data_IF_595948900157
#
_entry.id   IF_595948900157
#
_cell.length_a   1.000
_cell.length_b   1.000
_cell.length_c   1.000
_cell.angle_alpha   90.00
_cell.angle_beta   90.00
_cell.angle_gamma   90.00
#
_symmetry.space_group_name_H-M   'P 1'
#
loop_
_entity.id
_entity.type
_entity.pdbx_description
1 polymer ?
#
# COMPACT_ATOMS: atom_id res chain seq x y z
N UNK A 1 23.15 -10.05 -10.61
CA UNK A 1 21.89 -10.15 -11.02
C UNK A 1 21.74 -11.54 -11.32
N UNK A 2 20.91 -12.20 -11.49
CA UNK A 2 20.35 -13.93 -12.37
C UNK A 2 19.35 -13.61 -13.35
N UNK A 3 19.16 -13.47 -14.31
CA UNK A 3 18.11 -13.42 -15.30
C UNK A 3 17.62 -15.16 -16.17
N UNK A 4 16.98 -15.62 -15.94
CA UNK A 4 16.38 -16.75 -16.61
C UNK A 4 15.03 -16.54 -17.38
N UNK A 5 15.03 -15.97 -18.44
CA UNK A 5 13.22 -15.40 -18.88
C UNK A 5 12.52 -16.39 -19.36
N UNK A 6 11.25 -16.26 -18.28
CA UNK A 6 10.10 -16.72 -18.18
C UNK A 6 10.07 -17.79 -17.04
N UNK A 7 11.03 -17.36 -15.91
CA UNK A 7 11.62 -18.75 -14.92
C UNK A 7 11.47 -17.75 -13.82
N UNK A 8 12.94 -16.86 -13.45
CA UNK A 8 13.24 -16.84 -12.95
C UNK A 8 13.93 -15.07 -12.37
N UNK A 9 13.79 -14.42 -12.22
CA UNK A 9 15.04 -13.28 -12.08
C UNK A 9 15.38 -13.17 -10.57
N UNK A 10 16.55 -12.44 -10.13
CA UNK A 10 17.12 -12.28 -8.56
C UNK A 10 17.95 -11.08 -8.89
N UNK A 11 18.31 -10.60 -7.56
CA UNK A 11 19.37 -9.55 -7.30
C UNK A 11 19.41 -9.58 -5.96
N UNK A 12 20.48 -8.77 -5.80
CA UNK A 12 21.35 -8.67 -4.54
C UNK A 12 21.53 -7.10 -4.25
N UNK A 13 20.96 -6.25 -3.43
CA UNK A 13 20.94 -5.50 -2.53
C UNK A 13 22.05 -5.49 -1.51
N UNK A 14 22.28 -4.59 -0.59
CA UNK A 14 23.25 -4.36 0.86
C UNK A 14 22.00 -5.31 1.64
N UNK A 15 20.92 -5.09 2.08
CA UNK A 15 19.70 -5.82 2.59
C UNK A 15 19.60 -7.58 2.70
N UNK A 16 20.26 -8.10 1.27
CA UNK A 16 19.96 -9.09 0.72
C UNK A 16 19.70 -9.87 -0.37
N UNK A 17 19.27 -10.97 -0.38
CA UNK A 17 18.80 -11.12 -2.26
C UNK A 17 16.96 -11.33 -2.52
N UNK A 18 17.07 -10.92 -2.99
CA UNK A 18 15.83 -10.51 -3.57
C UNK A 18 15.29 -11.62 -4.65
N UNK A 19 14.79 -12.21 -5.11
CA UNK A 19 14.42 -13.54 -6.13
C UNK A 19 12.68 -13.92 -6.54
N UNK A 20 12.87 -13.69 -7.75
CA UNK A 20 11.02 -13.80 -8.13
C UNK A 20 11.39 -15.21 -9.29
N UNK A 21 10.69 -16.12 -8.47
CA UNK A 21 10.04 -17.28 -10.01
C UNK A 21 8.56 -17.22 -10.10
N UNK A 22 8.41 -17.60 -11.43
CA UNK A 22 7.52 -17.89 -12.12
C UNK A 22 7.10 -19.62 -12.41
N UNK A 23 5.72 -19.89 -11.70
CA UNK A 23 5.02 -21.29 -12.08
C UNK A 23 4.01 -21.48 -12.52
N UNK A 24 4.13 -22.18 -13.76
CA UNK A 24 2.70 -22.55 -14.47
C UNK A 24 2.25 -23.67 -13.51
N UNK A 25 0.74 -23.03 -13.01
CA UNK A 25 -0.27 -23.58 -12.04
C UNK A 25 -1.47 -23.85 -12.82
N UNK A 26 -1.97 -24.97 -13.00
CA UNK A 26 -3.37 -25.14 -13.49
C UNK A 26 -4.10 -23.67 -14.06
N UNK A 27 -3.39 -23.40 -15.83
CA UNK A 27 -3.59 -22.47 -16.20
C UNK A 27 -3.64 -20.83 -15.82
N UNK A 28 -2.91 -20.80 -14.39
CA UNK A 28 -2.63 -19.66 -14.20
C UNK A 28 -1.21 -19.47 -13.78
N UNK A 29 -0.77 -18.37 -13.82
CA UNK A 29 0.77 -18.17 -13.36
C UNK A 29 1.01 -17.81 -12.01
N UNK A 30 1.62 -18.65 -11.01
CA UNK A 30 2.25 -18.26 -10.03
C UNK A 30 3.17 -17.69 -9.64
N UNK A 31 3.55 -16.26 -9.13
CA UNK A 31 4.53 -15.60 -9.20
C UNK A 31 4.50 -16.09 -7.45
N UNK A 32 6.18 -16.50 -7.04
CA UNK A 32 6.90 -16.49 -5.98
C UNK A 32 8.17 -15.32 -6.30
N UNK A 33 7.39 -14.32 -4.60
CA UNK A 33 9.10 -14.02 -4.17
C UNK A 33 9.76 -14.26 -2.78
N UNK A 34 10.52 -14.34 -3.21
CA UNK A 34 11.35 -14.69 -1.59
C UNK A 34 12.64 -13.45 -1.41
N UNK A 35 12.47 -13.22 -0.75
CA UNK A 35 13.48 -11.88 0.57
C UNK A 35 14.69 -12.77 1.48
N UNK A 36 15.65 -13.20 0.91
CA UNK A 36 16.43 -13.69 2.27
C UNK A 36 17.45 -12.29 2.77
N UNK A 37 17.28 -13.19 4.27
CA UNK A 37 17.99 -11.13 5.02
C UNK A 37 18.79 -12.02 5.97
N UNK A 38 19.94 -11.58 6.27
CA UNK A 38 20.34 -11.45 7.32
C UNK A 38 19.82 -10.46 8.64
N UNK A 39 18.95 -11.01 9.41
CA UNK A 39 18.90 -10.59 10.79
C UNK A 39 19.15 -10.70 11.81
N UNK A 40 19.96 -10.18 12.45
CA UNK A 40 20.62 -10.01 13.96
C UNK A 40 19.66 -10.39 14.95
N UNK A 41 18.15 -9.90 14.71
CA UNK A 41 16.62 -9.72 15.67
C UNK A 41 17.03 -8.70 16.33
N UNK A 42 17.60 -7.61 16.03
CA UNK A 42 17.45 -5.93 16.35
C UNK A 42 15.42 -5.76 15.69
N UNK A 43 15.29 -4.77 16.91
CA UNK A 43 14.06 -3.87 16.59
C UNK A 43 13.87 -3.22 15.30
N UNK A 44 14.71 -2.77 14.80
CA UNK A 44 14.98 -2.10 13.55
C UNK A 44 14.70 -3.19 12.18
N UNK A 45 15.65 -4.00 12.47
CA UNK A 45 15.72 -5.54 11.61
C UNK A 45 13.91 -5.90 11.65
N UNK A 46 13.39 -6.25 12.52
CA UNK A 46 12.25 -6.97 13.03
C UNK A 46 11.16 -5.63 12.14
N UNK A 47 11.29 -4.34 12.27
CA UNK A 47 10.28 -3.44 11.99
C UNK A 47 10.62 -3.47 10.48
N UNK A 48 12.03 -3.48 9.69
CA UNK A 48 12.29 -3.04 8.11
C UNK A 48 11.75 -4.44 7.89
N UNK A 49 12.17 -5.64 8.05
CA UNK A 49 11.28 -6.85 8.04
C UNK A 49 10.13 -6.93 7.65
N UNK A 50 9.04 -5.91 8.42
CA UNK A 50 7.70 -6.34 8.71
C UNK A 50 6.99 -5.35 7.46
N UNK A 51 7.75 -4.56 7.32
CA UNK A 51 7.50 -3.25 6.81
C UNK A 51 7.89 -3.52 5.01
N UNK A 52 8.69 -4.17 4.45
CA UNK A 52 9.18 -4.88 3.69
C UNK A 52 8.19 -5.75 2.90
N UNK A 53 7.77 -6.42 4.22
CA UNK A 53 6.75 -7.85 3.68
C UNK A 53 5.71 -7.45 3.14
N UNK A 54 5.16 -6.02 4.03
CA UNK A 54 3.92 -5.38 3.60
C UNK A 54 3.69 -4.86 2.56
N UNK A 55 5.17 -4.03 2.32
CA UNK A 55 5.33 -3.37 1.06
C UNK A 55 5.33 -4.20 0.11
N UNK A 56 5.79 -5.57 -0.19
CA UNK A 56 5.38 -6.37 -1.14
C UNK A 56 4.25 -7.28 -1.75
N UNK A 57 3.54 -7.29 -0.48
CA UNK A 57 2.11 -7.38 -0.58
C UNK A 57 1.54 -6.09 -1.65
N UNK A 58 1.55 -5.15 -1.51
CA UNK A 58 1.17 -4.28 -2.14
C UNK A 58 2.00 -3.82 -3.74
N UNK A 59 2.82 -4.62 -3.49
CA UNK A 59 3.51 -4.52 -5.16
C UNK A 59 2.99 -5.09 -6.07
N UNK A 60 2.47 -6.51 -5.24
CA UNK A 60 2.66 -7.60 -5.54
C UNK A 60 0.66 -7.89 -6.18
N UNK A 61 -0.29 -6.79 -5.21
CA UNK A 61 -1.58 -6.73 -6.11
C UNK A 61 -1.37 -5.50 -6.75
N UNK A 62 -0.58 -4.70 -6.86
CA UNK A 62 -0.34 -4.10 -7.78
C UNK A 62 0.01 -4.22 -9.50
N UNK A 63 1.05 -5.63 -9.36
CA UNK A 63 1.22 -6.51 -10.62
C UNK A 63 0.15 -7.20 -10.70
N UNK A 64 -0.80 -7.88 -10.11
CA UNK A 64 -1.66 -8.38 -10.35
C UNK A 64 -2.99 -8.11 -10.79
N UNK A 65 -3.30 -6.29 -10.27
CA UNK A 65 -4.16 -5.82 -11.10
C UNK A 65 -3.74 -4.70 -12.22
N UNK A 66 -2.50 -5.02 -12.62
CA UNK A 66 -2.17 -4.59 -13.73
C UNK A 66 -2.32 -5.90 -15.10
N UNK A 67 -1.69 -6.91 -14.63
CA UNK A 67 -2.21 -7.91 -15.67
C UNK A 67 -3.48 -8.26 -15.63
N UNK A 68 -4.15 -8.28 -15.01
CA UNK A 68 -5.76 -8.47 -15.04
C UNK A 68 -6.90 -7.85 -15.36
N UNK A 69 -6.39 -6.27 -14.94
CA UNK A 69 -7.41 -5.39 -15.16
C UNK A 69 -7.14 -4.00 -16.03
N UNK A 70 -6.19 -3.44 -16.13
CA UNK A 70 -4.80 -2.38 -16.67
C UNK A 70 -3.91 -2.55 -17.91
N UNK A 71 -4.22 -4.14 -18.55
CA UNK A 71 -2.78 -4.22 -19.69
C UNK A 71 -2.26 -2.80 -20.40
N UNK A 72 -1.37 -3.03 -20.42
CA UNK A 72 -0.92 -1.68 -21.51
C UNK A 72 -0.85 -0.26 -20.92
N UNK A 73 -1.81 -0.07 -19.90
CA UNK A 73 -1.57 1.40 -19.12
C UNK A 73 -0.66 1.38 -18.37
N UNK A 74 0.13 2.67 -18.82
CA UNK A 74 1.21 2.99 -17.77
C UNK A 74 0.74 3.27 -15.93
N UNK A 75 1.73 2.37 -15.54
CA UNK A 75 1.50 3.04 -13.64
C UNK A 75 1.52 4.35 -13.81
N UNK A 76 1.00 5.12 -12.97
CA UNK A 76 1.58 6.10 -12.13
C UNK A 76 1.34 6.23 -11.06
N UNK A 77 1.88 7.36 -9.88
CA UNK A 77 2.32 6.81 -8.40
C UNK A 77 1.60 8.62 -7.86
N UNK A 78 0.88 8.81 -6.77
CA UNK A 78 0.75 9.89 -5.84
C UNK A 78 1.28 9.00 -4.49
N UNK A 79 2.27 9.87 -3.61
CA UNK A 79 2.53 9.29 -2.59
C UNK A 79 2.76 10.35 -1.55
N UNK A 80 1.43 11.07 -1.02
CA UNK A 80 1.64 12.09 0.39
C UNK A 80 2.04 11.35 1.05
N UNK A 81 2.72 11.53 2.29
CA UNK A 81 2.75 11.37 3.69
C UNK A 81 3.32 12.22 4.49
N UNK A 82 3.26 11.79 6.36
CA UNK A 82 3.59 13.15 7.14
C UNK A 82 4.26 12.03 8.39
N UNK A 83 5.22 12.81 8.61
CA UNK A 83 5.76 11.99 9.92
C UNK A 83 5.36 12.58 10.94
N UNK A 84 4.75 11.76 12.15
CA UNK A 84 3.96 11.64 13.02
C UNK A 84 4.46 11.35 14.50
N UNK A 85 4.72 11.98 15.65
CA UNK A 85 5.11 11.74 17.18
C UNK A 85 4.41 11.16 17.83
N UNK A 86 3.67 10.16 16.74
CA UNK A 86 2.58 9.03 18.14
C UNK A 86 3.24 8.09 18.14
N UNK A 87 2.69 7.36 19.11
CA UNK A 87 2.81 5.64 18.79
C UNK A 87 2.15 4.98 17.12
N UNK A 88 2.35 3.98 17.34
CA UNK A 88 1.85 3.46 15.82
C UNK A 88 0.49 3.20 16.25
N UNK A 89 0.25 2.25 17.72
CA UNK A 89 -1.28 2.07 17.92
C UNK A 89 -2.04 3.17 17.92
N UNK A 90 -1.47 4.40 18.39
CA UNK A 90 -2.41 5.97 17.99
C UNK A 90 -2.57 6.28 16.60
N UNK A 91 -1.35 6.47 16.08
CA UNK A 91 -1.48 6.89 14.16
C UNK A 91 -2.55 5.37 13.83
N UNK A 92 -2.35 4.65 14.16
CA UNK A 92 -3.20 3.96 13.25
C UNK A 92 -4.77 3.62 13.73
N UNK A 93 -5.23 4.28 14.77
CA UNK A 93 -6.50 4.26 15.61
C UNK A 93 -6.81 5.65 14.73
N UNK A 94 -6.21 6.93 14.00
CA UNK A 94 -6.62 7.68 13.83
C UNK A 94 -6.84 7.61 11.94
N UNK A 95 -6.02 6.47 11.96
CA UNK A 95 -5.97 6.25 10.35
C UNK A 95 -7.65 5.40 10.28
N UNK A 96 -8.00 4.43 10.99
CA UNK A 96 -9.21 3.45 11.27
C UNK A 96 -9.67 4.07 11.83
N UNK A 97 -9.96 5.20 12.27
CA UNK A 97 -10.89 5.97 12.78
C UNK A 97 -12.01 6.68 12.30
N UNK A 98 -12.84 7.06 12.77
CA UNK A 98 -14.24 7.54 12.23
C UNK A 98 -14.22 9.09 12.41
N UNK A 99 -14.37 10.11 11.33
CA UNK A 99 -14.52 11.51 11.35
C UNK A 99 -13.12 11.95 11.32
N UNK A 100 -11.60 10.85 10.98
CA UNK A 100 -10.47 11.96 11.26
C UNK A 100 -9.81 11.77 9.26
N UNK A 101 -9.97 10.37 8.98
CA UNK A 101 -9.57 10.70 7.43
C UNK A 101 -10.46 10.26 6.55
N UNK A 102 -11.91 10.09 6.66
CA UNK A 102 -13.17 9.34 6.39
C UNK A 102 -14.17 10.00 7.78
N UNK A 103 -15.52 9.84 7.23
CA UNK A 103 -16.33 9.92 7.90
C UNK A 103 -16.57 9.00 8.56
N UNK A 104 -17.16 7.38 8.21
CA UNK A 104 -17.10 6.87 9.01
C UNK A 104 -15.61 5.60 9.48
N UNK A 105 -15.85 4.85 10.07
CA UNK A 105 -14.87 4.00 10.98
C UNK A 105 -14.32 3.20 9.70
N UNK A 106 -12.95 3.27 9.12
CA UNK A 106 -12.15 1.99 8.13
C UNK A 106 -12.25 0.91 9.01
N UNK A 107 -12.17 0.83 10.18
CA UNK A 107 -12.00 -0.26 11.17
C UNK A 107 -13.39 -1.32 10.87
N UNK A 108 -14.13 -0.52 11.22
CA UNK A 108 -15.99 -0.92 11.17
C UNK A 108 -16.33 -1.52 9.97
N UNK A 109 -15.80 -0.75 8.88
CA UNK A 109 -16.73 -0.53 7.19
C UNK A 109 -15.70 -1.95 6.84
N UNK A 110 -14.22 -1.82 6.66
CA UNK A 110 -13.02 -2.56 6.06
C UNK A 110 -13.54 -4.10 6.43
N UNK A 111 -13.46 -4.69 5.65
CA UNK A 111 -13.29 -6.48 5.75
C UNK A 111 -12.54 -7.20 4.38
N UNK A 112 -11.13 -8.09 4.90
CA UNK A 112 -10.95 -8.57 3.56
C UNK A 112 -11.05 -9.44 2.74
N UNK A 113 -11.20 -8.77 1.26
CA UNK A 113 -11.72 -9.19 0.04
C UNK A 113 -13.13 -8.84 0.24
N UNK A 114 -13.99 -8.10 0.88
CA UNK A 114 -15.35 -7.18 0.79
C UNK A 114 -15.05 -6.12 0.06
N UNK A 115 -16.22 -5.73 -0.62
CA UNK A 115 -16.59 -4.39 -0.78
C UNK A 115 -16.91 -3.42 -0.12
N UNK A 116 -16.72 -2.37 0.04
CA UNK A 116 -16.52 -1.36 0.32
C UNK A 116 -17.21 0.44 0.36
N UNK A 117 -17.29 1.43 0.77
CA UNK A 117 -17.96 2.23 0.72
C UNK A 117 -17.37 3.69 1.97
N UNK A 118 -16.36 4.59 1.84
CA UNK A 118 -16.05 5.36 2.25
C UNK A 118 -16.10 6.94 1.82
N UNK A 119 -16.67 8.02 2.85
CA UNK A 119 -16.36 9.02 2.27
C UNK A 119 -15.31 9.90 2.85
N UNK A 120 -14.34 10.35 2.46
CA UNK A 120 -13.00 10.99 2.68
C UNK A 120 -13.28 12.47 2.85
N UNK A 121 -12.89 12.83 3.98
CA UNK A 121 -13.06 14.25 4.55
C UNK A 121 -12.64 15.58 3.19
N UNK A 122 -11.99 14.80 2.13
CA UNK A 122 -11.62 15.86 0.75
C UNK A 122 -12.99 16.22 0.42
N UNK A 123 -13.90 14.81 0.62
CA UNK A 123 -15.25 15.34 -0.19
C UNK A 123 -15.39 13.80 -1.12
N UNK A 124 -14.80 13.62 -1.09
CA UNK A 124 -14.58 12.25 -2.42
C UNK A 124 -15.63 10.90 -1.91
N UNK A 125 -15.75 10.32 -2.60
CA UNK A 125 -16.30 8.79 -2.06
C UNK A 125 -15.54 7.69 -2.94
N UNK A 126 -14.95 6.85 -1.77
CA UNK A 126 -14.07 5.96 -2.47
C UNK A 126 -14.99 4.56 -2.19
N UNK A 127 -14.95 3.82 -3.17
CA UNK A 127 -15.67 2.46 -3.20
C UNK A 127 -15.04 1.21 -3.92
N UNK A 128 -14.61 -0.03 -3.93
CA UNK A 128 -14.34 -1.03 -4.55
C UNK A 128 -14.08 -2.11 -3.27
N UNK A 129 -13.12 -2.91 -3.83
CA UNK A 129 -12.84 -4.12 -2.93
C UNK A 129 -11.87 -3.88 -1.90
N UNK A 130 -11.83 -4.45 -0.86
CA UNK A 130 -10.40 -4.40 0.30
C UNK A 130 -9.66 -5.54 -0.24
N UNK A 131 -8.29 -5.04 -0.41
CA UNK A 131 -7.41 -6.24 -1.27
C UNK A 131 -6.49 -6.52 0.08
N UNK A 132 -6.55 -6.25 1.12
CA UNK A 132 -5.90 -6.78 2.45
C UNK A 132 -5.77 -5.31 3.52
N UNK A 133 -5.96 -5.72 4.93
CA UNK A 133 -6.17 -5.44 5.87
C UNK A 133 -4.84 -5.73 6.92
N UNK A 134 -3.84 -4.91 7.40
CA UNK A 134 -2.65 -5.06 8.41
C UNK A 134 -3.41 -4.55 9.86
N UNK A 135 -3.44 -5.42 10.59
CA UNK A 135 -3.82 -4.86 12.28
C UNK A 135 -2.65 -4.21 12.56
N UNK A 136 -3.17 -2.81 12.74
CA UNK A 136 -1.98 -1.80 13.58
C UNK A 136 -0.64 -1.19 12.41
N UNK A 137 -1.31 -1.42 11.55
CA UNK A 137 -0.29 -1.21 10.14
C UNK A 137 -0.98 -0.02 8.94
N UNK A 138 -2.42 -0.43 8.87
CA UNK A 138 -3.09 -0.25 7.76
C UNK A 138 -3.93 -0.86 6.77
N UNK A 139 -4.12 -0.84 5.36
CA UNK A 139 -5.05 -1.10 4.83
C UNK A 139 -4.77 -0.65 3.05
N UNK A 140 -5.44 -1.87 2.54
CA UNK A 140 -5.41 -1.38 0.67
C UNK A 140 -6.43 -2.06 0.10
N UNK A 141 -6.88 -1.06 -0.52
CA UNK A 141 -8.37 -0.97 -1.24
C UNK A 141 -8.17 -0.58 -2.72
N UNK A 142 -8.57 -1.16 -4.00
CA UNK A 142 -9.26 -0.74 -5.45
C UNK A 142 -9.80 0.62 -4.68
N UNK A 143 -10.08 1.62 -5.65
CA UNK A 143 -10.59 2.95 -5.58
C UNK A 143 -11.69 2.89 -7.62
N UNK A 144 -12.50 2.37 -7.51
CA UNK A 144 -13.45 2.71 -8.43
C UNK A 144 -13.39 4.02 -9.17
N UNK A 145 -13.73 4.91 -8.47
CA UNK A 145 -13.47 6.16 -8.99
C UNK A 145 -12.28 6.75 -9.97
N UNK A 146 -11.37 5.73 -9.33
CA UNK A 146 -9.99 6.39 -9.85
C UNK A 146 -9.61 4.95 -10.77
N UNK A 147 -10.58 4.68 -11.42
CA UNK A 147 -10.24 3.40 -12.69
C UNK A 147 -9.57 2.39 -11.74
N UNK A 148 -10.44 1.65 -10.83
CA UNK A 148 -10.02 0.50 -9.71
C UNK A 148 -8.27 0.82 -9.38
N UNK A 149 -7.80 2.19 -9.19
CA UNK A 149 -6.22 2.11 -8.65
C UNK A 149 -6.41 1.50 -7.52
N UNK A 150 -5.52 1.15 -6.74
CA UNK A 150 -5.17 0.75 -5.73
C UNK A 150 -4.81 1.95 -4.60
N UNK A 151 -5.11 1.93 -3.58
CA UNK A 151 -4.80 2.99 -2.45
C UNK A 151 -4.33 2.14 -1.53
N UNK A 152 -3.38 2.65 -0.68
CA UNK A 152 -2.59 1.93 0.30
C UNK A 152 -2.70 3.08 1.27
N UNK A 153 -3.00 2.73 2.53
CA UNK A 153 -2.58 3.25 3.90
C UNK A 153 -2.14 2.40 4.48
N UNK A 154 -0.66 3.46 5.41
CA UNK A 154 -0.12 2.24 6.11
C UNK A 154 1.00 3.54 7.04
N UNK A 155 1.50 2.71 8.30
CA UNK A 155 2.16 3.62 9.05
C UNK A 155 3.41 2.98 9.05
N UNK A 156 4.48 2.90 8.81
CA UNK A 156 5.30 2.67 8.49
C UNK A 156 7.07 3.67 9.60
N UNK A 157 8.08 2.72 9.66
CA UNK A 157 9.14 3.70 10.33
C UNK A 157 9.13 2.76 12.23
N UNK A 158 9.75 3.51 12.80
CA UNK A 158 9.59 3.34 14.35
C UNK A 158 9.73 5.19 14.79
N UNK A 159 8.63 4.76 16.13
CA UNK A 159 8.79 6.13 16.89
C UNK A 159 10.71 6.63 17.07
N UNK A 160 10.86 7.50 17.31
CA UNK A 160 9.85 8.74 17.14
C UNK A 160 9.89 9.48 15.10
N UNK A 161 10.49 8.50 14.60
CA UNK A 161 10.14 8.64 13.23
C UNK A 161 9.07 7.71 11.93
N UNK A 162 8.19 7.60 12.26
CA UNK A 162 6.51 7.16 12.06
C UNK A 162 6.54 8.39 11.06
N UNK A 163 6.17 7.17 10.02
CA UNK A 163 4.99 8.14 8.84
C UNK A 163 3.58 7.54 8.30
N UNK A 164 2.79 8.14 8.87
CA UNK A 164 1.85 8.10 8.00
C UNK A 164 1.73 8.52 6.46
N UNK A 165 1.47 7.52 5.54
CA UNK A 165 1.48 7.52 4.34
C UNK A 165 -0.52 7.30 3.62
N UNK A 166 -0.28 7.60 2.97
CA UNK A 166 -1.57 7.51 1.71
C UNK A 166 -0.58 6.92 -0.14
N UNK A 167 -0.47 5.94 -0.26
CA UNK A 167 0.08 5.69 -1.56
C UNK A 167 -1.12 5.30 -2.63
N UNK A 168 -0.92 5.96 -3.77
CA UNK A 168 -2.11 5.59 -4.51
C UNK A 168 -1.07 5.11 -5.84
N UNK A 169 -1.92 3.48 -6.35
CA UNK A 169 -1.13 3.64 -7.43
C UNK A 169 -2.27 3.14 -8.48
N UNK A 170 -2.11 3.88 -9.61
CA UNK A 170 -3.00 4.49 -10.68
C UNK A 170 -3.02 3.94 -11.72
N UNK A 171 -3.61 3.44 -12.67
CA UNK A 171 -3.52 3.05 -14.22
C UNK A 171 -4.79 3.82 -14.99
N UNK A 172 -4.33 4.12 -16.32
CA UNK A 172 -5.64 4.95 -17.26
C UNK A 172 -6.09 6.33 -16.32
N UNK A 173 -5.67 6.74 -15.80
CA UNK A 173 -6.10 8.48 -15.44
C UNK A 173 -4.93 9.58 -15.65
N UNK A 174 -5.30 10.37 -15.89
CA UNK A 174 -4.40 11.34 -15.92
C UNK A 174 -3.34 11.84 -15.45
N UNK A 175 -1.99 12.48 -15.37
CA UNK A 175 -1.01 12.57 -14.10
C UNK A 175 -1.72 14.14 -13.57
N UNK A 176 -2.23 14.55 -14.31
CA UNK A 176 -2.89 15.82 -13.37
C UNK A 176 -3.92 15.33 -12.39
N UNK A 177 -4.80 14.42 -12.50
CA UNK A 177 -5.67 13.55 -11.48
C UNK A 177 -4.74 12.94 -10.42
N UNK A 178 -3.72 11.89 -10.77
CA UNK A 178 -2.77 11.88 -9.49
C UNK A 178 -2.05 12.55 -8.97
N UNK A 179 -1.66 13.92 -9.37
CA UNK A 179 -1.08 14.84 -8.65
C UNK A 179 -2.27 15.57 -8.04
N UNK A 180 -3.37 16.01 -8.44
CA UNK A 180 -4.57 16.81 -7.81
C UNK A 180 -4.79 15.55 -5.97
N UNK A 181 -4.65 14.59 -6.38
CA UNK A 181 -5.13 13.33 -5.64
C UNK A 181 -3.70 13.47 -4.62
N UNK A 182 -2.83 13.84 -5.38
CA UNK A 182 -1.28 13.74 -4.19
C UNK A 182 -1.68 14.81 -3.52
N UNK A 183 -2.01 16.22 -3.72
CA UNK A 183 -2.26 17.76 -3.22
C UNK A 183 -2.98 17.39 -2.00
N UNK A 184 -4.63 17.11 -2.35
CA UNK A 184 -5.52 17.21 -1.77
C UNK A 184 -5.16 16.34 -0.37
N UNK A 185 -4.10 15.09 -0.63
CA UNK A 185 -3.98 14.03 0.55
C UNK A 185 -3.00 14.23 1.01
N UNK A 186 -1.92 15.00 0.99
CA UNK A 186 -0.92 15.32 1.37
C UNK A 186 -1.34 16.72 2.72
N UNK A 187 -2.38 17.61 2.01
CA UNK A 187 -3.08 18.15 2.85
C UNK A 187 -4.14 18.30 4.38
N UNK A 188 -4.66 16.88 3.75
CA UNK A 188 -5.59 16.24 4.48
C UNK A 188 -5.11 14.99 5.48
N UNK A 189 -4.00 14.36 5.30
CA UNK A 189 -2.56 14.22 6.21
C UNK A 189 -2.35 15.16 7.52
N UNK A 190 -1.63 16.19 6.71
CA UNK A 190 -1.62 17.30 7.65
C UNK A 190 -2.84 17.98 9.05
N UNK A 191 -3.84 17.80 8.59
CA UNK A 191 -5.02 18.30 8.73
C UNK A 191 -5.54 17.15 10.02
N UNK A 192 -5.18 16.11 9.48
CA UNK A 192 -5.67 15.36 10.89
C UNK A 192 -3.94 14.66 11.21
N UNK A 193 -3.58 14.71 11.64
CA UNK A 193 -2.17 15.09 12.39
C UNK A 193 -1.29 15.48 12.91
N UNK A 194 -1.22 17.03 12.44
CA UNK A 194 -0.63 18.22 12.73
C UNK A 194 -1.69 18.96 13.57
N UNK A 195 -2.87 18.93 13.87
CA UNK A 195 -3.85 19.97 14.57
C UNK A 195 -3.86 19.34 16.05
#
# INVERSE_FOLDING_TARGET
>A
MAWEPGEKISWRDPMGVVEFTLEARGGKTVVRMVQSLFLSGSDWENEWFESSSYGWGFMLAGLRWWLEVHREEARKVAWPRIKVGLSREAAYRRVTGANVLFTESPAEVLHDGGGYQLHAKTGETFSGVVEFIRAGRGFCVTVRELNDALLWFTIEGTAPNLEVQAWLSAFGITEQQVKEFGERWQQQLRNAFES
#
